data_IF_756213251542
#
_entry.id   IF_756213251542
#
_cell.length_a   1.000
_cell.length_b   1.000
_cell.length_c   1.000
_cell.angle_alpha   90.00
_cell.angle_beta   90.00
_cell.angle_gamma   90.00
#
_symmetry.space_group_name_H-M   'P 1'
#
loop_
_entity.id
_entity.type
_entity.pdbx_description
1 polymer ?
#
# COMPACT_ATOMS: atom_id res chain seq x y z
N UNK A 1 -17.07 14.50 9.41
CA UNK A 1 -15.98 14.95 8.96
C UNK A 1 -16.16 14.73 7.58
N UNK A 2 -15.82 16.10 6.78
CA UNK A 2 -16.29 16.57 4.98
C UNK A 2 -15.59 15.67 4.45
N UNK A 3 -15.95 15.05 3.15
CA UNK A 3 -15.60 14.69 2.41
C UNK A 3 -14.08 15.03 2.03
N UNK A 4 -14.18 16.06 1.95
CA UNK A 4 -13.17 17.12 1.48
C UNK A 4 -11.81 16.81 2.73
N UNK A 5 -11.89 16.69 3.91
CA UNK A 5 -11.14 15.95 4.68
C UNK A 5 -10.50 15.21 4.77
N UNK A 6 -11.23 13.90 4.62
CA UNK A 6 -11.55 12.33 4.49
C UNK A 6 -10.88 12.43 3.37
N UNK A 7 -10.29 12.97 2.09
CA UNK A 7 -9.79 13.16 0.90
C UNK A 7 -8.08 13.50 1.16
N UNK A 8 -7.90 14.43 2.19
CA UNK A 8 -6.41 15.45 2.73
C UNK A 8 -6.03 14.66 3.25
N UNK A 9 -7.14 13.64 4.39
CA UNK A 9 -5.97 12.65 5.56
C UNK A 9 -5.87 11.54 4.63
N UNK A 10 -6.39 11.25 3.57
CA UNK A 10 -5.84 9.68 2.48
C UNK A 10 -4.52 10.17 2.03
N UNK A 11 -4.71 11.58 1.65
CA UNK A 11 -3.18 11.93 1.03
C UNK A 11 -2.31 12.09 1.76
N UNK A 12 -2.29 12.38 2.96
CA UNK A 12 -1.63 12.68 4.04
C UNK A 12 -0.75 11.39 4.45
N UNK A 13 -1.72 10.33 4.71
CA UNK A 13 -0.90 9.42 5.44
C UNK A 13 -0.47 8.08 4.04
N UNK A 14 -0.93 8.10 3.14
CA UNK A 14 -0.17 6.97 2.20
C UNK A 14 0.92 6.79 1.93
N UNK A 15 2.01 7.79 2.26
CA UNK A 15 3.23 7.74 1.91
C UNK A 15 3.51 6.28 3.16
N UNK A 16 3.18 6.88 4.68
CA UNK A 16 3.87 5.89 5.52
C UNK A 16 3.17 4.69 5.62
N UNK A 17 1.67 4.66 5.08
CA UNK A 17 1.03 3.26 4.59
C UNK A 17 1.77 2.48 3.89
N UNK A 18 2.45 2.78 2.72
CA UNK A 18 3.26 2.22 1.87
C UNK A 18 4.67 2.03 2.34
N UNK A 19 4.94 2.58 3.56
CA UNK A 19 6.66 2.25 3.64
C UNK A 19 6.29 1.25 4.56
N UNK A 20 5.40 1.39 5.82
CA UNK A 20 5.54 0.15 6.79
C UNK A 20 4.58 -0.83 6.79
N UNK A 21 3.85 -0.99 5.41
CA UNK A 21 3.23 -2.11 4.51
C UNK A 21 4.54 -2.85 3.78
N UNK A 22 4.98 -2.27 2.96
CA UNK A 22 6.39 -2.62 2.30
C UNK A 22 8.00 -3.67 3.32
N UNK A 23 8.05 -2.71 4.25
CA UNK A 23 8.54 -3.25 5.48
C UNK A 23 8.20 -4.55 6.15
N UNK A 24 6.98 -4.65 5.96
CA UNK A 24 6.11 -5.33 7.06
C UNK A 24 6.57 -6.93 6.19
N UNK A 25 7.32 -7.83 6.90
CA UNK A 25 7.44 -9.62 6.18
C UNK A 25 6.41 -10.39 6.14
N UNK A 26 5.40 -10.30 6.71
CA UNK A 26 4.20 -10.59 6.69
C UNK A 26 3.66 -10.40 5.85
N UNK A 27 3.30 -8.86 4.87
CA UNK A 27 2.87 -8.78 3.73
C UNK A 27 3.40 -8.14 2.50
N UNK A 28 5.05 -8.12 2.84
CA UNK A 28 6.24 -8.55 1.73
C UNK A 28 5.61 -9.50 1.07
N UNK A 29 6.16 -10.85 1.68
CA UNK A 29 5.97 -12.06 1.03
C UNK A 29 4.47 -12.52 0.59
N UNK A 30 3.19 -11.72 1.41
CA UNK A 30 2.02 -12.47 0.68
C UNK A 30 2.04 -11.54 -0.65
N UNK A 31 2.62 -10.33 -0.80
CA UNK A 31 2.71 -9.47 -1.79
C UNK A 31 3.45 -10.15 -3.23
N UNK A 32 4.32 -10.75 -2.53
CA UNK A 32 5.30 -11.09 -4.00
C UNK A 32 4.96 -12.88 -4.07
N UNK A 33 4.24 -13.51 -3.27
CA UNK A 33 3.75 -14.59 -3.73
C UNK A 33 1.93 -14.71 -4.27
N UNK A 34 1.31 -13.08 -4.61
CA UNK A 34 0.53 -13.02 -5.26
C UNK A 34 0.55 -12.63 -6.63
N UNK A 35 -0.24 -13.05 -7.39
CA UNK A 35 -0.20 -12.59 -8.53
C UNK A 35 -0.59 -11.15 -8.86
N UNK A 36 -0.09 -10.94 -10.32
CA UNK A 36 0.14 -9.62 -11.03
C UNK A 36 -1.70 -8.98 -11.09
N UNK A 37 -2.16 -7.80 -10.41
CA UNK A 37 -3.49 -7.59 -10.25
C UNK A 37 -4.50 -7.97 -8.88
N UNK A 38 -3.65 -9.28 -8.41
CA UNK A 38 -4.36 -9.70 -6.62
C UNK A 38 -4.18 -8.86 -6.01
N UNK A 39 -5.62 -7.98 -5.72
CA UNK A 39 -5.81 -7.11 -4.36
C UNK A 39 -6.06 -7.94 -3.06
N UNK A 40 -5.25 -7.34 -2.33
CA UNK A 40 -5.30 -6.84 -0.90
C UNK A 40 -6.00 -5.86 -0.62
N UNK A 41 -6.95 -5.86 1.26
CA UNK A 41 -7.46 -4.97 1.32
C UNK A 41 -6.30 -4.20 2.94
N UNK A 42 -5.96 -3.51 2.76
CA UNK A 42 -5.80 -2.26 3.99
C UNK A 42 -6.72 -1.79 4.39
N UNK A 43 -7.69 -2.01 6.11
CA UNK A 43 -8.95 -1.47 6.39
C UNK A 43 -8.88 -1.60 7.47
N UNK A 44 -9.63 -0.55 8.51
CA UNK A 44 -9.81 -0.82 9.75
C UNK A 44 -10.58 -1.79 10.22
N UNK A 45 -11.29 -2.36 9.07
CA UNK A 45 -11.94 -3.68 9.60
C UNK A 45 -10.91 -4.87 9.82
N UNK A 46 -10.51 -4.83 9.63
CA UNK A 46 -9.64 -5.83 9.14
C UNK A 46 -7.95 -5.34 9.71
N UNK A 47 -7.59 -5.18 11.31
CA UNK A 47 -6.48 -4.77 11.79
C UNK A 47 -5.29 -5.58 12.31
N UNK A 48 -5.78 -6.56 12.30
CA UNK A 48 -5.09 -8.13 12.94
C UNK A 48 -3.42 -8.09 12.47
N UNK A 49 -3.33 -8.21 11.13
CA UNK A 49 -2.04 -8.25 10.19
C UNK A 49 -1.21 -6.98 9.88
N UNK A 50 -2.10 -5.80 10.47
CA UNK A 50 -1.10 -4.48 9.86
C UNK A 50 0.04 -4.03 10.86
N UNK A 51 1.06 -3.99 10.48
CA UNK A 51 1.75 -2.90 11.49
C UNK A 51 1.92 -2.19 12.41
N UNK A 52 1.85 -1.96 13.90
CA UNK A 52 1.61 -1.16 15.24
C UNK A 52 1.08 0.37 14.29
N UNK A 53 2.49 0.95 13.33
CA UNK A 53 2.22 2.31 13.28
C UNK A 53 0.91 2.42 12.04
N UNK A 54 0.87 1.61 11.23
CA UNK A 54 -0.82 1.55 10.32
C UNK A 54 -1.65 1.50 11.11
N UNK A 55 -1.81 0.80 11.63
CA UNK A 55 -2.91 0.35 12.70
C UNK A 55 -3.84 1.72 13.40
N UNK A 56 -2.66 2.10 13.89
CA UNK A 56 -3.75 3.51 15.32
C UNK A 56 -4.05 4.42 13.96
N UNK A 57 -3.18 4.49 12.98
CA UNK A 57 -3.76 5.37 11.91
C UNK A 57 -4.39 5.23 11.16
N UNK A 58 -4.96 4.06 10.29
CA UNK A 58 -5.93 3.15 9.75
C UNK A 58 -7.26 3.63 10.61
N UNK A 59 -7.31 3.16 11.88
CA UNK A 59 -8.52 2.92 12.36
C UNK A 59 -9.14 4.09 13.49
N UNK A 60 -8.12 5.28 13.51
CA UNK A 60 -8.23 6.79 13.89
C UNK A 60 -8.93 7.17 12.51
N UNK A 61 -8.33 7.24 11.19
CA UNK A 61 -9.38 8.19 10.21
C UNK A 61 -10.30 6.81 9.53
N UNK A 62 -10.52 5.86 9.76
CA UNK A 62 -11.18 4.73 8.89
C UNK A 62 -10.69 4.73 7.40
N UNK A 63 -9.72 4.86 7.06
CA UNK A 63 -8.81 4.56 5.94
C UNK A 63 -9.27 3.19 5.29
N UNK A 64 -8.68 2.85 3.95
CA UNK A 64 -9.09 1.94 3.31
C UNK A 64 -7.86 1.96 1.85
N UNK A 65 -7.41 0.37 1.59
CA UNK A 65 -6.62 1.01 0.63
C UNK A 65 -6.11 -0.19 0.08
N UNK A 66 -6.57 -0.35 -1.69
CA UNK A 66 -6.02 -1.93 -2.13
C UNK A 66 -4.42 -1.64 -2.19
N UNK A 67 -4.07 -2.78 -1.83
CA UNK A 67 -2.41 -2.65 -2.14
C UNK A 67 -2.42 -4.39 -2.95
N UNK A 68 -1.44 -4.49 -4.58
CA UNK A 68 -1.38 -5.34 -5.35
C UNK A 68 0.14 -5.01 -5.84
N UNK A 69 0.41 -6.10 -6.83
CA UNK A 69 1.20 -6.43 -7.97
C UNK A 69 1.03 -5.80 -8.87
N UNK A 70 1.77 -4.89 -9.28
CA UNK A 70 1.72 -4.50 -11.04
C UNK A 70 3.14 -4.76 -11.53
N UNK A 71 2.51 -4.71 -12.98
CA UNK A 71 3.53 -4.02 -13.98
C UNK A 71 3.84 -2.59 -13.87
N UNK A 72 2.60 -1.90 -13.90
CA UNK A 72 2.53 0.16 -14.04
C UNK A 72 4.38 0.19 -13.92
N UNK A 73 5.03 0.17 -14.60
CA UNK A 73 6.57 0.80 -14.91
C UNK A 73 6.26 3.05 -14.68
N UNK A 74 6.68 3.09 -13.58
CA UNK A 74 6.64 4.43 -13.17
C UNK A 74 7.42 5.25 -13.35
N UNK A 75 8.45 4.87 -13.65
CA UNK A 75 10.50 5.50 -14.40
C UNK A 75 11.01 4.28 -14.50
N UNK A 76 11.61 4.31 -15.36
CA UNK A 76 12.46 3.68 -16.54
C UNK A 76 14.50 3.67 -14.93
N UNK A 77 14.39 4.56 -14.37
CA UNK A 77 15.94 4.92 -13.91
C UNK A 77 15.31 4.18 -12.66
N UNK A 78 14.36 4.21 -11.83
CA UNK A 78 14.19 2.45 -10.93
C UNK A 78 14.56 1.78 -10.85
N UNK A 79 13.98 1.18 -12.18
CA UNK A 79 14.26 0.00 -12.48
C UNK A 79 15.65 -1.29 -12.11
N UNK A 80 15.67 -1.90 -11.28
CA UNK A 80 16.75 -2.72 -11.87
C UNK A 80 16.16 -4.75 -11.34
N UNK A 81 17.13 -5.36 -12.67
CA UNK A 81 16.77 -6.59 -13.17
C UNK A 81 16.07 -7.27 -11.61
N UNK A 82 14.64 -7.79 -11.54
CA UNK A 82 14.50 -8.62 -10.55
C UNK A 82 13.55 -7.78 -9.15
N UNK A 83 13.32 -6.37 -9.51
CA UNK A 83 12.45 -5.42 -8.82
C UNK A 83 10.44 -6.03 -9.56
N UNK A 84 9.80 -5.41 -8.42
CA UNK A 84 8.51 -5.44 -8.32
C UNK A 84 8.17 -4.40 -8.02
N UNK A 85 7.22 -3.46 -8.58
CA UNK A 85 6.42 -2.66 -8.16
C UNK A 85 4.87 -3.28 -7.28
N UNK A 86 4.74 -2.71 -6.37
CA UNK A 86 3.27 -3.08 -5.73
C UNK A 86 2.71 -1.54 -5.74
N UNK A 87 1.60 -1.50 -6.12
CA UNK A 87 0.91 -0.29 -6.26
C UNK A 87 -0.30 -0.46 -5.17
N UNK A 88 -0.26 0.96 -4.30
CA UNK A 88 -1.45 1.22 -3.12
C UNK A 88 -2.18 2.44 -3.55
N UNK A 89 -3.94 2.00 -3.15
CA UNK A 89 -4.58 2.98 -4.00
C UNK A 89 -6.09 3.31 -2.96
N UNK A 90 -6.47 4.25 -2.99
CA UNK A 90 -7.69 4.27 -1.87
C UNK A 90 -9.26 4.01 -3.05
N UNK A 91 -9.76 3.14 -1.52
CA UNK A 91 -10.77 2.03 -2.25
C UNK A 91 -11.93 3.65 -2.22
N UNK A 92 -11.64 4.47 -1.89
CA UNK A 92 -13.36 5.39 -1.81
C UNK A 92 -12.25 6.69 -2.75
N UNK A 93 -11.30 7.33 -2.96
CA UNK A 93 -11.35 8.23 -3.49
C UNK A 93 -10.12 8.31 -4.86
N UNK A 94 -10.32 8.00 -5.86
CA UNK A 94 -9.98 7.89 -6.86
C UNK A 94 -8.72 8.91 -7.45
N UNK A 95 -7.43 8.13 -7.93
CA UNK A 95 -6.18 9.27 -8.11
C UNK A 95 -5.84 9.54 -6.75
N UNK A 96 -6.10 8.98 -5.94
CA UNK A 96 -4.97 8.61 -4.55
C UNK A 96 -4.29 7.37 -4.55
N UNK A 97 -2.99 7.54 -5.19
CA UNK A 97 -2.07 6.09 -5.06
C UNK A 97 -0.91 6.46 -4.82
N UNK A 98 0.39 5.52 -4.54
CA UNK A 98 1.46 5.36 -4.66
C UNK A 98 1.69 3.96 -4.45
N UNK A 99 3.05 4.08 -4.51
CA UNK A 99 3.99 2.90 -5.31
C UNK A 99 5.09 2.31 -4.07
N UNK A 100 5.24 1.14 -4.12
CA UNK A 100 7.03 0.44 -3.74
C UNK A 100 7.24 -0.17 -4.54
N UNK A 101 8.28 -0.01 -4.57
CA UNK A 101 9.85 -0.66 -5.68
C UNK A 101 10.42 -1.55 -4.72
N UNK A 102 10.89 -2.82 -4.95
CA UNK A 102 10.85 -4.02 -3.69
C UNK A 102 11.55 -4.54 -4.77
N UNK A 103 12.98 -4.95 -4.19
CA UNK A 103 13.78 -6.40 -4.51
C UNK A 103 13.60 -7.51 -4.40
N UNK A 104 13.03 -8.07 -5.17
CA UNK A 104 12.68 -10.09 -4.44
C UNK A 104 14.01 -11.14 -3.98
N UNK A 105 15.07 -10.19 -3.75
CA UNK A 105 16.53 -10.83 -3.45
C UNK A 105 16.24 -11.00 -1.75
N UNK A 106 15.41 -10.06 -1.29
CA UNK A 106 15.69 -9.66 0.48
C UNK A 106 14.44 -9.71 1.44
N UNK A 107 13.92 -10.83 0.49
CA UNK A 107 12.41 -11.54 0.84
C UNK A 107 12.20 -12.28 1.81
#
# INVERSE_FOLDING_TARGET
MNKRIKRKLHKKYIIDIVYYISLSPLWRKRLFDSKYGEKFTISYQNLYELPQYVKKTIARYKLNYFVYKTEEILDEDFYYEGGVFFKFESVKFKGITNYSFNNTEVT
#
